data_IF_902314143579
#
_entry.id   IF_902314143579
#
_cell.length_a   1.000
_cell.length_b   1.000
_cell.length_c   1.000
_cell.angle_alpha   90.00
_cell.angle_beta   90.00
_cell.angle_gamma   90.00
#
_symmetry.space_group_name_H-M   'P 1'
#
loop_
_entity.id
_entity.type
_entity.pdbx_description
1 polymer ?
#
# COMPACT_ATOMS: atom_id res chain seq x y z
N UNK A 1 -14.63 14.35 7.96
CA UNK A 1 -15.54 13.92 7.60
C UNK A 1 -15.76 14.32 5.94
N UNK A 2 -15.94 15.77 5.75
CA UNK A 2 -15.90 15.96 4.20
C UNK A 2 -14.82 15.26 3.11
N UNK A 3 -13.58 15.03 3.45
CA UNK A 3 -11.98 14.61 2.89
C UNK A 3 -13.00 12.97 2.69
N UNK A 4 -13.59 12.45 3.56
CA UNK A 4 -14.22 10.91 3.60
C UNK A 4 -15.00 10.69 2.40
N UNK A 5 -16.21 12.23 2.37
CA UNK A 5 -17.15 12.00 1.22
C UNK A 5 -16.92 11.82 -0.28
N UNK A 6 -15.81 12.95 -0.43
CA UNK A 6 -14.72 13.44 -1.39
C UNK A 6 -14.44 12.21 -2.13
N UNK A 7 -13.60 11.33 -0.74
CA UNK A 7 -13.02 10.58 -1.62
C UNK A 7 -13.53 8.85 -2.04
N UNK A 8 -15.03 8.88 -1.68
CA UNK A 8 -15.71 8.03 -1.78
C UNK A 8 -16.50 8.21 -3.66
N UNK A 9 -16.49 9.49 -4.50
CA UNK A 9 -16.68 9.74 -5.22
C UNK A 9 -15.35 9.64 -6.04
N UNK A 10 -14.24 10.32 -5.37
CA UNK A 10 -12.46 9.66 -6.03
C UNK A 10 -12.55 8.37 -6.53
N UNK A 11 -13.07 7.29 -5.73
CA UNK A 11 -12.89 5.85 -5.94
C UNK A 11 -13.85 5.45 -6.79
N UNK A 12 -15.50 6.26 -7.04
CA UNK A 12 -16.42 5.99 -8.18
C UNK A 12 -15.47 6.32 -9.36
N UNK A 13 -14.90 7.47 -9.71
CA UNK A 13 -14.72 8.07 -10.90
C UNK A 13 -13.42 7.06 -11.40
N UNK A 14 -12.50 6.60 -10.22
CA UNK A 14 -11.08 5.80 -10.96
C UNK A 14 -11.78 4.90 -11.56
N UNK A 15 -12.66 3.91 -10.61
CA UNK A 15 -13.26 2.84 -11.08
C UNK A 15 -14.38 2.93 -12.41
N UNK A 16 -14.87 3.88 -12.64
CA UNK A 16 -15.18 4.27 -14.06
C UNK A 16 -14.49 4.60 -15.15
N UNK A 17 -13.60 5.29 -14.51
CA UNK A 17 -12.27 5.29 -15.67
C UNK A 17 -11.58 3.93 -16.15
N UNK A 18 -11.36 2.94 -15.45
CA UNK A 18 -11.00 2.02 -15.62
C UNK A 18 -12.03 1.58 -16.77
N UNK A 19 -13.45 1.45 -16.28
CA UNK A 19 -14.46 0.79 -17.16
C UNK A 19 -14.38 1.09 -18.12
N UNK A 20 -14.06 2.73 -18.62
CA UNK A 20 -14.11 3.39 -19.56
C UNK A 20 -13.07 3.02 -20.49
N UNK A 21 -11.66 2.55 -19.92
CA UNK A 21 -10.25 2.43 -20.79
C UNK A 21 -10.45 0.98 -21.67
N UNK A 22 -11.53 0.29 -20.57
CA UNK A 22 -11.48 -1.19 -20.84
C UNK A 22 -12.48 -1.21 -22.00
N UNK A 23 -13.44 -1.10 -21.63
CA UNK A 23 -14.47 -1.16 -23.24
C UNK A 23 -13.74 -0.18 -24.11
N UNK A 24 -13.27 0.95 -24.35
CA UNK A 24 -12.81 1.38 -25.45
C UNK A 24 -11.47 0.91 -26.08
N UNK A 25 -10.09 0.30 -25.01
CA UNK A 25 -9.42 -0.46 -26.15
C UNK A 25 -9.78 -1.62 -26.56
N UNK A 26 -10.58 -2.76 -25.41
CA UNK A 26 -10.99 -3.87 -26.00
C UNK A 26 -12.32 -4.43 -26.72
N UNK A 27 -13.35 -3.02 -26.68
CA UNK A 27 -14.54 -3.49 -27.03
C UNK A 27 -15.21 -2.74 -28.37
N UNK A 28 -14.08 -1.40 -28.19
CA UNK A 28 -14.45 -0.37 -28.99
C UNK A 28 -15.58 0.85 -28.93
N UNK A 29 -16.22 0.31 -27.81
CA UNK A 29 -17.21 1.00 -26.86
C UNK A 29 -17.07 2.28 -25.97
N UNK A 30 -18.10 3.06 -25.97
CA UNK A 30 -17.65 4.36 -25.12
C UNK A 30 -18.68 3.92 -23.67
N UNK A 31 -18.29 3.33 -22.88
CA UNK A 31 -19.32 2.82 -21.58
C UNK A 31 -18.14 3.04 -20.69
N UNK A 32 -18.82 3.18 -19.15
CA UNK A 32 -18.08 3.37 -18.06
C UNK A 32 -18.14 2.24 -17.20
N UNK A 33 -19.01 1.19 -17.57
CA UNK A 33 -19.07 0.41 -17.00
C UNK A 33 -18.33 -0.57 -17.04
N UNK A 34 -17.94 -1.81 -15.41
CA UNK A 34 -16.91 -2.68 -15.05
C UNK A 34 -16.77 -3.50 -15.77
N UNK A 35 -15.69 -3.87 -16.53
CA UNK A 35 -15.97 -5.43 -17.53
C UNK A 35 -14.33 -5.98 -17.52
N UNK A 36 -14.60 -7.45 -17.59
CA UNK A 36 -13.19 -7.86 -17.77
C UNK A 36 -13.07 -8.05 -19.19
N UNK A 37 -11.71 -8.14 -19.61
CA UNK A 37 -10.87 -8.18 -20.45
C UNK A 37 -11.05 -9.40 -21.15
N UNK A 38 -11.16 -10.83 -20.57
CA UNK A 38 -11.06 -12.12 -20.64
C UNK A 38 -11.93 -12.70 -22.40
N UNK A 39 -12.80 -11.71 -22.31
CA UNK A 39 -14.42 -11.83 -23.43
C UNK A 39 -14.24 -11.07 -24.65
N UNK A 40 -13.13 -10.59 -25.10
CA UNK A 40 -12.56 -9.72 -25.76
C UNK A 40 -12.36 -10.09 -27.20
N UNK A 41 -13.04 -9.76 -28.60
CA UNK A 41 -13.20 -10.45 -29.80
C UNK A 41 -11.97 -10.15 -30.63
N UNK A 42 -10.57 -9.28 -30.58
CA UNK A 42 -9.75 -9.07 -30.98
C UNK A 42 -8.32 -10.50 -31.30
N UNK A 43 -8.80 -11.68 -30.55
CA UNK A 43 -7.77 -12.17 -30.56
C UNK A 43 -6.10 -11.95 -30.31
N UNK A 44 -5.13 -12.69 -31.62
CA UNK A 44 -4.15 -12.26 -31.45
C UNK A 44 -3.86 -10.70 -31.38
N UNK A 45 -4.37 -9.86 -31.85
CA UNK A 45 -4.48 -8.27 -31.65
C UNK A 45 -4.53 -7.83 -30.33
N UNK A 46 -5.08 -8.33 -29.34
CA UNK A 46 -4.78 -8.03 -27.89
C UNK A 46 -3.87 -7.61 -27.48
N UNK A 47 -2.78 -8.16 -28.06
CA UNK A 47 -1.41 -8.35 -27.62
C UNK A 47 -0.76 -6.32 -27.86
N UNK A 48 -1.08 -5.99 -28.87
CA UNK A 48 -1.15 -4.36 -29.25
C UNK A 48 -2.01 -3.40 -28.25
N UNK A 49 -3.21 -4.25 -27.25
CA UNK A 49 -3.90 -3.03 -26.94
C UNK A 49 -2.76 -3.03 -24.90
N UNK A 50 -2.49 -3.70 -24.49
CA UNK A 50 -1.55 -3.66 -23.57
C UNK A 50 0.11 -2.33 -24.25
N UNK A 51 0.38 -2.76 -24.85
CA UNK A 51 1.55 -2.53 -25.77
C UNK A 51 1.16 -0.72 -26.11
N UNK A 52 -0.20 -0.27 -26.54
CA UNK A 52 -0.20 0.77 -26.72
C UNK A 52 -1.13 2.00 -25.54
N UNK A 53 -1.58 0.92 -24.77
CA UNK A 53 -1.95 1.63 -23.23
C UNK A 53 -0.33 1.94 -22.36
N UNK A 54 0.52 1.23 -22.44
CA UNK A 54 1.65 1.14 -21.75
C UNK A 54 2.93 2.45 -22.48
N UNK A 55 2.56 2.46 -24.08
CA UNK A 55 3.16 3.53 -24.51
C UNK A 55 2.49 5.19 -24.83
N UNK A 56 1.20 5.24 -24.25
CA UNK A 56 0.32 6.24 -23.58
C UNK A 56 1.11 6.54 -22.27
N UNK A 57 1.31 6.06 -21.41
CA UNK A 57 2.13 6.15 -19.89
C UNK A 57 3.35 6.87 -19.88
N UNK A 58 3.85 5.97 -20.63
CA UNK A 58 5.70 6.51 -21.20
C UNK A 58 5.35 7.86 -21.00
N UNK A 59 4.78 8.26 -22.36
CA UNK A 59 4.54 9.52 -22.94
C UNK A 59 3.88 10.62 -22.05
N UNK A 60 2.91 10.25 -21.19
CA UNK A 60 2.64 10.82 -19.97
C UNK A 60 3.30 11.02 -18.87
N UNK A 61 4.58 10.63 -18.51
CA UNK A 61 5.32 10.21 -17.20
C UNK A 61 6.59 11.43 -18.17
N UNK A 62 6.77 11.02 -19.47
CA UNK A 62 8.11 11.77 -19.80
C UNK A 62 7.89 13.51 -20.33
N UNK A 63 6.27 13.81 -20.48
CA UNK A 63 5.97 15.15 -20.61
C UNK A 63 5.53 15.65 -19.07
N UNK A 64 4.27 15.12 -18.75
CA UNK A 64 3.77 14.95 -17.60
C UNK A 64 4.27 14.91 -16.26
N UNK A 65 4.68 14.40 -15.58
CA UNK A 65 5.68 13.53 -14.83
C UNK A 65 6.30 12.68 -14.25
N UNK A 66 7.49 12.75 -13.98
CA UNK A 66 7.86 11.02 -13.31
C UNK A 66 7.46 10.32 -12.64
N UNK A 67 6.69 11.54 -11.63
CA UNK A 67 6.13 10.69 -10.45
C UNK A 67 4.99 9.90 -10.47
N UNK A 68 4.62 9.96 -11.42
CA UNK A 68 3.38 9.20 -12.04
C UNK A 68 3.50 7.47 -12.10
N UNK A 69 4.92 7.41 -11.86
CA UNK A 69 5.28 6.14 -12.48
C UNK A 69 5.33 4.85 -11.05
N UNK A 70 5.52 3.69 -11.10
CA UNK A 70 5.21 3.02 -9.59
C UNK A 70 3.92 2.73 -9.31
N UNK A 71 4.15 1.86 -7.94
CA UNK A 71 3.13 1.27 -6.86
C UNK A 71 2.61 1.96 -6.31
N UNK A 72 2.18 3.05 -6.39
CA UNK A 72 1.60 4.06 -5.43
C UNK A 72 1.88 4.14 -3.91
N UNK A 73 1.72 2.91 -3.05
CA UNK A 73 2.02 3.13 -2.05
C UNK A 73 3.07 3.56 -1.33
N UNK A 74 4.17 3.46 -1.98
CA UNK A 74 5.62 3.33 -1.57
C UNK A 74 6.01 5.42 -1.65
N UNK A 75 4.91 5.70 -2.80
CA UNK A 75 5.32 7.15 -3.05
C UNK A 75 4.33 7.81 -2.09
N UNK A 76 2.62 7.34 -1.48
CA UNK A 76 2.51 7.69 -1.06
C UNK A 76 3.44 8.01 0.67
N UNK A 77 4.39 7.02 1.01
CA UNK A 77 5.05 7.11 2.41
C UNK A 77 6.15 8.07 2.03
N UNK A 78 6.93 8.02 0.47
CA UNK A 78 7.69 9.36 0.66
C UNK A 78 7.45 10.67 0.62
N UNK A 79 5.99 10.73 0.14
CA UNK A 79 5.37 12.31 -0.02
C UNK A 79 5.21 12.80 1.94
N UNK A 80 4.59 11.48 3.03
CA UNK A 80 4.84 11.81 4.31
C UNK A 80 5.96 11.84 5.18
N UNK A 81 7.08 11.63 4.60
CA UNK A 81 7.81 11.37 5.25
C UNK A 81 9.25 12.16 4.71
N UNK A 82 9.02 12.95 3.05
CA UNK A 82 10.45 13.73 2.85
C UNK A 82 9.84 15.30 2.61
N UNK A 83 8.52 14.87 1.66
CA UNK A 83 8.15 16.44 1.13
C UNK A 83 6.93 17.15 2.09
N UNK A 84 7.39 17.25 3.55
CA UNK A 84 5.96 17.62 4.66
C UNK A 84 4.96 17.22 4.16
N UNK A 85 4.50 16.02 3.75
CA UNK A 85 3.30 15.85 3.19
C UNK A 85 2.31 16.48 2.04
N UNK A 86 2.96 17.01 1.71
CA UNK A 86 2.79 18.14 0.08
C UNK A 86 2.50 16.93 -0.98
N UNK A 87 1.43 16.72 -1.41
CA UNK A 87 1.34 16.26 -3.03
C UNK A 87 1.27 17.53 -4.17
N UNK A 88 1.56 17.48 -5.11
CA UNK A 88 1.26 18.26 -6.44
C UNK A 88 0.33 17.93 -7.00
N UNK A 89 -0.35 19.26 -7.25
CA UNK A 89 -1.91 18.77 -8.02
C UNK A 89 -1.76 17.98 -9.59
N UNK A 90 -0.43 18.28 -10.45
CA UNK A 90 -0.33 17.66 -11.55
C UNK A 90 -0.40 16.00 -11.15
N UNK A 91 0.33 15.59 -10.70
CA UNK A 91 0.78 14.10 -10.09
C UNK A 91 -1.02 13.11 -9.59
N UNK A 92 -1.74 14.56 -9.02
CA UNK A 92 -3.09 13.70 -8.49
C UNK A 92 -4.16 13.98 -9.06
N UNK A 93 -3.80 14.07 -10.55
CA UNK A 93 -4.94 14.36 -11.57
C UNK A 93 -4.16 13.10 -12.63
N UNK A 94 -2.83 13.30 -12.58
CA UNK A 94 -1.73 12.69 -14.13
C UNK A 94 -1.76 10.67 -13.41
N UNK A 95 -1.69 10.54 -11.85
CA UNK A 95 -1.62 8.87 -11.66
C UNK A 95 -2.74 8.36 -11.81
N UNK A 96 -4.12 8.65 -11.19
CA UNK A 96 -4.80 8.24 -11.21
C UNK A 96 -5.26 7.89 -12.38
N UNK A 97 -5.19 8.98 -13.66
CA UNK A 97 -5.46 8.48 -14.99
C UNK A 97 -4.71 7.55 -15.60
N UNK A 98 -3.38 7.81 -15.23
CA UNK A 98 -2.07 6.51 -15.83
C UNK A 98 -2.52 5.21 -15.19
N UNK A 99 -2.70 5.18 -14.47
CA UNK A 99 -3.23 4.02 -13.59
C UNK A 99 -4.38 3.06 -14.09
N UNK A 100 -5.62 4.17 -14.43
CA UNK A 100 -6.79 3.78 -15.15
C UNK A 100 -6.16 3.43 -16.58
N UNK A 101 -5.91 4.06 -17.36
CA UNK A 101 -4.64 3.60 -18.62
C UNK A 101 -4.59 2.19 -18.98
N UNK A 102 -3.83 2.27 -17.42
CA UNK A 102 -2.66 0.70 -17.22
C UNK A 102 -3.58 -0.45 -17.29
N UNK A 103 -4.33 -0.61 -16.28
CA UNK A 103 -5.56 -0.79 -15.81
C UNK A 103 -6.21 -1.64 -17.01
N UNK A 104 -7.09 -0.45 -17.30
CA UNK A 104 -7.77 -0.68 -18.65
C UNK A 104 -7.26 -1.55 -19.99
N UNK A 105 -6.84 -0.95 -20.12
CA UNK A 105 -5.15 -1.87 -20.92
C UNK A 105 -4.92 -2.62 -21.29
N UNK A 106 -5.28 -3.98 -19.59
CA UNK A 106 -4.90 -4.95 -19.44
C UNK A 106 -3.75 -5.13 -18.56
N UNK A 107 -3.75 -4.20 -17.82
CA UNK A 107 -2.27 -4.43 -17.16
C UNK A 107 -2.91 -4.95 -15.54
N UNK A 108 -2.13 -5.67 -15.26
CA UNK A 108 -2.60 -7.25 -14.04
C UNK A 108 -2.15 -6.44 -12.50
N UNK A 109 -2.96 -4.89 -12.64
CA UNK A 109 -2.73 -4.29 -11.64
C UNK A 109 -3.91 -4.12 -10.99
N UNK A 110 -3.96 -3.93 -9.43
CA UNK A 110 -5.33 -3.26 -8.50
C UNK A 110 -5.51 -1.78 -8.46
N UNK A 111 -6.69 -1.84 -8.16
CA UNK A 111 -6.89 -0.37 -8.58
C UNK A 111 -6.66 0.59 -6.84
N UNK A 112 -5.87 0.15 -6.00
CA UNK A 112 -6.06 -0.31 -4.77
C UNK A 112 -5.06 1.04 -4.61
N UNK A 113 -3.57 1.05 -4.69
CA UNK A 113 -2.13 2.34 -4.77
C UNK A 113 -2.99 3.20 -5.56
N UNK A 114 -3.15 3.67 -6.35
CA UNK A 114 -4.04 4.32 -7.30
C UNK A 114 -4.87 5.21 -6.65
N UNK A 115 -5.85 4.64 -5.58
CA UNK A 115 -6.84 5.14 -4.74
C UNK A 115 -6.95 5.56 -3.66
N UNK A 116 -5.93 4.63 -2.75
CA UNK A 116 -4.80 5.69 -1.75
C UNK A 116 -4.00 6.86 -1.76
N UNK A 117 -3.67 6.63 -3.14
CA UNK A 117 -2.50 7.98 -3.78
C UNK A 117 -3.39 9.11 -4.36
N UNK A 118 -4.49 8.76 -4.47
CA UNK A 118 -5.08 9.63 -5.30
C UNK A 118 -6.19 10.56 -3.49
N UNK A 119 -6.99 9.86 -2.40
CA UNK A 119 -7.59 10.37 -1.82
C UNK A 119 -6.65 10.98 -0.72
N UNK A 120 -5.34 10.34 -0.95
CA UNK A 120 -4.28 11.29 -0.07
C UNK A 120 -3.98 12.51 -0.68
N UNK A 121 -3.69 12.28 -2.17
CA UNK A 121 -3.34 13.30 -2.80
C UNK A 121 -4.73 14.60 -2.23
N UNK A 122 -5.84 14.57 -2.10
CA UNK A 122 -7.05 15.41 -2.39
C UNK A 122 -7.16 15.68 -0.62
N UNK A 123 -6.23 14.90 -0.22
CA UNK A 123 -6.18 15.30 1.34
C UNK A 123 -5.30 16.05 1.63
N UNK A 124 -3.92 15.97 1.26
CA UNK A 124 -3.02 16.93 1.31
C UNK A 124 -3.28 18.29 0.32
N UNK A 125 -4.06 18.25 -0.54
CA UNK A 125 -4.23 19.72 -1.66
C UNK A 125 -5.14 20.58 -0.79
N UNK A 126 -6.50 19.80 0.01
CA UNK A 126 -7.01 20.35 0.98
C UNK A 126 -6.59 21.09 2.21
N UNK A 127 -5.19 20.10 2.62
CA UNK A 127 -4.21 21.10 3.74
C UNK A 127 -3.67 22.27 3.38
N UNK A 128 -3.29 21.83 2.16
CA UNK A 128 -2.17 22.90 1.27
C UNK A 128 -3.12 24.37 1.15
N UNK A 129 -4.57 24.61 0.82
CA UNK A 129 -5.28 25.02 0.60
C UNK A 129 -5.48 26.03 1.70
N UNK A 130 -5.84 25.47 2.87
CA UNK A 130 -6.21 26.31 4.42
C UNK A 130 -4.57 26.31 4.94
N UNK A 131 -3.45 26.49 4.00
CA UNK A 131 -2.05 26.65 5.04
C UNK A 131 -2.27 25.87 6.11
N UNK A 132 -2.04 24.64 6.35
CA UNK A 132 -1.96 23.92 7.63
C UNK A 132 -0.32 23.38 7.87
N UNK A 133 -0.14 22.96 9.08
CA UNK A 133 1.20 22.61 9.47
C UNK A 133 1.43 21.31 8.44
N UNK A 134 2.91 20.55 8.67
CA UNK A 134 2.86 19.65 8.13
C UNK A 134 2.57 18.63 8.61
N UNK A 135 2.57 18.86 10.39
CA UNK A 135 1.81 17.85 11.02
C UNK A 135 0.38 17.54 10.32
N UNK A 136 -0.33 18.03 10.35
CA UNK A 136 -1.97 18.56 10.26
C UNK A 136 -1.88 17.92 8.83
N UNK A 137 -1.33 18.43 7.79
CA UNK A 137 -1.35 18.06 6.48
C UNK A 137 -1.06 16.37 6.10
N UNK A 138 -0.18 15.95 7.25
CA UNK A 138 -0.14 14.34 6.98
C UNK A 138 -1.27 13.25 7.63
N UNK A 139 -1.54 14.58 8.46
CA UNK A 139 -3.07 13.59 8.88
C UNK A 139 -4.49 13.70 7.99
N UNK A 140 -4.24 14.88 7.51
CA UNK A 140 -5.57 14.79 6.03
C UNK A 140 -4.79 14.22 4.98
N UNK A 141 -3.94 14.26 4.59
CA UNK A 141 -3.20 12.85 3.11
C UNK A 141 -3.93 11.46 3.96
N UNK A 142 -3.20 11.22 5.22
CA UNK A 142 -3.55 9.94 5.69
C UNK A 142 -5.29 9.96 5.92
N UNK A 143 -5.82 10.65 6.21
CA UNK A 143 -7.14 10.66 5.90
C UNK A 143 -8.36 10.03 4.40
N UNK A 144 -7.33 11.00 3.79
CA UNK A 144 -7.77 11.18 2.05
C UNK A 144 -7.55 9.47 2.02
N UNK A 145 -6.25 8.88 2.07
CA UNK A 145 -5.78 7.59 1.56
C UNK A 145 -6.73 6.65 2.25
N UNK A 146 -7.39 6.53 3.30
CA UNK A 146 -7.59 5.64 4.35
C UNK A 146 -9.65 6.07 3.65
N UNK A 147 -9.69 7.16 3.49
CA UNK A 147 -10.99 7.18 2.73
C UNK A 147 -11.14 6.46 1.16
N UNK A 148 -10.26 6.88 0.62
CA UNK A 148 -10.26 5.84 -0.32
C UNK A 148 -9.75 4.46 -0.19
N UNK A 149 -9.33 4.10 -0.03
CA UNK A 149 -9.08 2.37 0.56
C UNK A 149 -10.60 2.35 1.12
N UNK A 150 -10.79 2.60 2.25
CA UNK A 150 -12.55 2.23 2.98
C UNK A 150 -13.56 1.95 1.64
N UNK A 151 -13.93 3.38 0.79
CA UNK A 151 -14.60 3.67 -0.18
C UNK A 151 -14.71 2.41 -1.57
N UNK A 152 -13.33 2.14 -1.74
CA UNK A 152 -12.85 0.75 -2.67
C UNK A 152 -13.30 -0.59 -2.02
N UNK A 153 -12.94 -0.54 -0.96
CA UNK A 153 -13.15 -1.94 -0.45
C UNK A 153 -14.26 -2.51 0.44
N UNK A 154 -15.39 -1.44 1.13
CA UNK A 154 -15.77 -1.86 2.11
C UNK A 154 -15.44 -1.80 3.13
N UNK A 155 -14.14 -1.47 3.54
CA UNK A 155 -13.15 -2.33 4.98
C UNK A 155 -13.10 -0.95 5.60
N UNK A 156 -13.41 0.03 6.12
CA UNK A 156 -13.16 1.18 6.54
C UNK A 156 -12.08 0.89 8.11
N UNK A 157 -12.33 -0.14 8.75
CA UNK A 157 -11.68 -0.57 9.65
C UNK A 157 -9.99 -1.33 9.31
N UNK A 158 -10.19 -1.92 8.45
CA UNK A 158 -8.60 -2.27 7.65
C UNK A 158 -8.08 -1.03 7.18
N UNK A 159 -8.62 -0.32 6.86
CA UNK A 159 -8.24 0.91 5.98
C UNK A 159 -7.57 1.97 7.18
N UNK A 160 -8.39 1.97 8.48
CA UNK A 160 -7.68 2.78 9.48
C UNK A 160 -6.72 2.21 10.38
N UNK A 161 -6.12 0.72 10.30
CA UNK A 161 -5.47 -0.39 10.35
C UNK A 161 -3.90 0.00 9.65
N UNK A 162 -4.37 0.11 8.45
CA UNK A 162 -3.61 0.18 6.79
C UNK A 162 -2.89 1.74 7.38
N UNK A 163 -3.68 3.09 7.37
CA UNK A 163 -3.01 4.15 7.86
C UNK A 163 -2.13 4.30 9.14
N UNK A 164 -2.47 3.35 10.18
CA UNK A 164 -1.77 3.43 11.35
C UNK A 164 -0.34 2.38 11.14
N UNK A 165 -0.46 1.41 10.77
CA UNK A 165 0.41 0.59 10.54
C UNK A 165 1.67 1.02 9.60
N UNK A 166 0.90 1.64 8.62
CA UNK A 166 2.07 1.96 7.07
C UNK A 166 2.23 3.47 6.85
N UNK A 167 1.39 4.24 7.15
CA UNK A 167 1.20 5.60 6.52
C UNK A 167 1.72 6.75 7.85
N UNK A 168 1.02 7.02 8.99
CA UNK A 168 1.17 7.61 10.27
C UNK A 168 2.42 7.27 11.07
N UNK A 169 2.29 5.80 11.27
CA UNK A 169 3.38 5.29 12.39
C UNK A 169 3.29 5.97 13.75
N UNK A 170 2.19 6.25 14.02
CA UNK A 170 1.70 6.57 15.38
C UNK A 170 0.27 6.20 16.17
N UNK A 171 0.02 6.29 17.23
CA UNK A 171 -1.61 6.18 17.32
C UNK A 171 -1.96 7.56 18.51
N UNK A 172 -1.55 8.45 17.53
CA UNK A 172 -1.89 9.84 18.53
C UNK A 172 -3.72 10.17 17.77
N UNK A 173 -4.40 10.42 19.29
CA UNK A 173 -5.90 10.92 18.78
C UNK A 173 -6.09 12.05 17.88
N UNK A 174 -5.06 12.71 18.17
CA UNK A 174 -5.21 14.20 16.90
C UNK A 174 -5.08 13.55 15.42
N UNK A 175 -4.26 12.75 15.22
CA UNK A 175 -4.56 12.04 14.10
C UNK A 175 -5.19 10.87 13.70
N UNK A 176 -5.30 9.67 14.45
CA UNK A 176 -6.34 8.62 14.39
C UNK A 176 -7.62 8.95 14.18
N UNK A 177 -8.55 10.37 15.01
CA UNK A 177 -9.96 10.58 15.28
C UNK A 177 -10.45 11.06 13.88
N UNK A 178 -9.58 11.64 12.90
CA UNK A 178 -9.59 11.89 11.54
C UNK A 178 -9.88 11.35 10.66
N UNK A 179 -8.85 10.42 10.82
CA UNK A 179 -8.88 9.02 9.81
C UNK A 179 -9.67 8.30 9.75
N UNK A 180 -9.71 8.09 11.32
CA UNK A 180 -11.03 7.02 11.51
C UNK A 180 -12.67 7.65 10.56
N UNK A 181 -12.71 8.56 11.22
CA UNK A 181 -14.10 9.50 10.89
C UNK A 181 -14.14 9.76 9.26
N UNK A 182 -12.89 9.92 8.63
CA UNK A 182 -12.85 9.70 7.11
C UNK A 182 -12.67 8.69 6.28
N UNK A 183 -12.70 7.43 6.86
CA UNK A 183 -12.87 6.77 6.84
C UNK A 183 -14.42 5.87 7.07
N UNK A 184 -14.92 6.02 7.61
CA UNK A 184 -16.43 5.88 8.18
C UNK A 184 -17.33 6.34 7.48
N UNK A 185 -17.32 8.03 7.20
CA UNK A 185 -17.77 8.42 6.22
C UNK A 185 -17.59 7.98 4.90
N UNK A 186 -16.59 7.89 4.64
CA UNK A 186 -16.47 7.04 2.88
C UNK A 186 -16.94 5.67 3.10
N UNK A 187 -16.84 5.06 4.04
CA UNK A 187 -17.50 3.58 3.89
C UNK A 187 -19.23 3.75 4.07
N UNK A 188 -20.24 5.04 4.78
CA UNK A 188 -20.96 5.00 4.77
C UNK A 188 -21.95 5.63 3.37
N UNK A 189 -21.05 6.58 2.85
CA UNK A 189 -21.20 6.62 0.88
C UNK A 189 -21.24 6.02 -0.05
N UNK A 190 -20.38 5.02 0.27
CA UNK A 190 -19.72 4.13 -0.76
C UNK A 190 -21.24 3.40 -0.60
N UNK A 191 -22.05 3.21 0.49
CA UNK A 191 -22.95 2.27 0.62
C UNK A 191 -24.06 2.96 -0.94
N UNK A 192 -24.20 3.91 -0.92
CA UNK A 192 -25.17 4.96 -1.57
C UNK A 192 -24.69 5.22 -2.97
N UNK A 193 -23.55 4.41 -3.57
CA UNK A 193 -22.97 4.65 -4.93
C UNK A 193 -22.55 3.93 -5.38
N UNK A 194 -21.53 3.00 -4.31
CA UNK A 194 -21.28 1.92 -5.33
C UNK A 194 -21.96 -0.14 -4.67
N UNK A 195 -22.63 0.35 -3.58
CA UNK A 195 -23.60 -1.02 -3.07
C UNK A 195 -23.40 -0.81 -1.76
N UNK A 196 -23.83 -2.08 -1.30
CA UNK A 196 -23.80 -3.18 0.02
C UNK A 196 -23.30 -4.00 0.12
N UNK A 197 -22.85 -4.87 0.67
CA UNK A 197 -22.20 -6.03 0.82
C UNK A 197 -20.78 -6.46 0.68
N UNK A 198 -20.51 -8.00 1.05
CA UNK A 198 -18.42 -7.88 1.06
C UNK A 198 -18.66 -7.92 -0.09
N UNK A 199 -17.52 -7.41 -0.43
CA UNK A 199 -16.68 -7.57 -1.80
C UNK A 199 -16.66 -9.03 -2.56
N UNK A 200 -16.37 -9.95 -1.71
CA UNK A 200 -16.21 -11.69 -2.04
C UNK A 200 -16.66 -12.16 -1.23
N UNK A 201 -17.69 -12.45 -1.10
CA UNK A 201 -18.84 -13.29 -0.61
C UNK A 201 -18.29 -14.52 -0.73
N UNK A 202 -18.37 -15.16 0.54
CA UNK A 202 -17.71 -16.84 0.46
C UNK A 202 -18.75 -17.74 1.10
N UNK A 203 -18.51 -19.20 1.41
CA UNK A 203 -19.69 -20.62 1.86
C UNK A 203 -19.52 -19.71 3.38
N UNK A 204 -20.16 -19.76 4.14
CA UNK A 204 -20.11 -20.24 6.01
C UNK A 204 -18.85 -21.23 6.35
N UNK A 205 -17.47 -20.56 6.20
CA UNK A 205 -16.81 -21.53 6.94
C UNK A 205 -16.61 -22.44 8.29
N UNK A 206 -16.47 -23.86 9.03
CA UNK A 206 -16.73 -24.09 10.22
C UNK A 206 -15.81 -22.78 11.36
N UNK A 207 -17.02 -22.73 12.32
CA UNK A 207 -16.04 -21.80 14.01
C UNK A 207 -14.87 -23.13 14.12
N UNK A 208 -15.28 -24.16 14.24
CA UNK A 208 -14.41 -24.93 15.19
C UNK A 208 -13.10 -25.50 14.31
N UNK A 209 -11.86 -25.65 13.73
CA UNK A 209 -11.00 -26.51 13.36
C UNK A 209 -10.13 -27.02 14.48
N UNK A 210 -10.02 -28.31 14.02
CA UNK A 210 -9.37 -28.81 14.70
C UNK A 210 -7.73 -28.70 14.85
N UNK A 211 -6.90 -29.56 15.94
CA UNK A 211 -5.17 -29.63 15.66
C UNK A 211 -4.98 -29.50 14.62
N UNK A 212 -5.38 -30.41 13.22
CA UNK A 212 -4.91 -30.15 12.21
C UNK A 212 -4.64 -29.00 10.69
N UNK A 213 -6.32 -28.43 11.42
CA UNK A 213 -6.16 -27.47 10.68
C UNK A 213 -5.47 -26.05 10.84
N UNK A 214 -5.09 -26.20 12.73
CA UNK A 214 -4.36 -25.07 12.89
C UNK A 214 -3.11 -25.11 12.65
N UNK A 215 -2.58 -26.75 12.23
CA UNK A 215 -1.22 -26.92 11.75
C UNK A 215 -1.13 -26.41 9.83
N UNK A 216 -2.31 -27.24 9.66
CA UNK A 216 -2.41 -26.64 8.57
C UNK A 216 -2.34 -25.08 7.94
N UNK A 217 -2.76 -24.34 9.37
CA UNK A 217 -2.86 -22.85 9.25
C UNK A 217 -1.00 -22.08 9.14
N UNK A 218 -0.57 -22.81 10.15
CA UNK A 218 0.71 -22.66 10.16
C UNK A 218 1.69 -22.84 9.05
N UNK A 219 1.34 -24.20 8.40
CA UNK A 219 1.90 -24.15 6.88
C UNK A 219 1.56 -23.16 5.99
N UNK A 220 0.49 -22.77 5.55
CA UNK A 220 0.15 -22.09 4.83
C UNK A 220 0.51 -20.92 5.14
N UNK A 221 1.03 -20.22 6.21
CA UNK A 221 1.60 -18.93 6.78
C UNK A 221 3.20 -19.01 6.72
N UNK A 222 3.76 -20.05 6.38
CA UNK A 222 5.00 -20.23 5.75
C UNK A 222 5.02 -20.58 4.46
N UNK A 223 4.50 -20.82 3.68
CA UNK A 223 4.42 -21.09 2.23
C UNK A 223 3.81 -19.63 1.30
N UNK A 224 2.52 -18.71 2.28
CA UNK A 224 2.98 -17.39 1.98
C UNK A 224 3.71 -16.92 2.34
N UNK A 225 4.41 -16.80 3.58
CA UNK A 225 5.88 -16.09 3.46
C UNK A 225 6.98 -16.04 2.60
N UNK A 226 7.10 -17.23 2.20
CA UNK A 226 7.86 -17.69 1.20
C UNK A 226 7.49 -16.94 -0.60
N UNK A 227 6.22 -17.46 -0.63
CA UNK A 227 5.46 -16.66 -2.05
C UNK A 227 5.93 -14.98 -1.65
N UNK A 228 5.49 -14.60 -0.83
CA UNK A 228 5.95 -12.86 -0.19
C UNK A 228 6.96 -12.65 -0.58
N UNK A 229 7.98 -13.28 0.26
CA UNK A 229 9.50 -13.33 -0.38
C UNK A 229 9.93 -12.88 -1.79
N UNK A 230 9.16 -14.28 -2.38
CA UNK A 230 9.73 -14.45 -3.39
C UNK A 230 8.55 -13.30 -4.76
N UNK A 231 7.51 -13.38 -4.55
CA UNK A 231 7.38 -12.06 -4.95
C UNK A 231 7.61 -10.80 -5.27
N UNK A 232 8.66 -9.94 -3.68
CA UNK A 232 8.82 -9.20 -3.20
C UNK A 232 10.43 -9.15 -3.94
N UNK A 233 10.61 -10.05 -3.98
CA UNK A 233 12.00 -10.05 -4.84
C UNK A 233 12.59 -10.08 -6.57
N UNK A 234 11.12 -10.59 -7.11
CA UNK A 234 10.82 -11.01 -8.28
C UNK A 234 10.32 -9.35 -9.31
N UNK A 235 9.70 -8.86 -8.11
CA UNK A 235 9.60 -7.22 -8.09
C UNK A 235 10.83 -6.20 -8.46
N UNK A 236 11.71 -6.30 -7.46
CA UNK A 236 12.96 -5.89 -7.68
C UNK A 236 14.09 -6.09 -8.38
N UNK A 237 14.20 -7.61 -8.73
CA UNK A 237 14.78 -7.91 -9.84
C UNK A 237 14.35 -7.54 -11.07
N UNK A 238 13.29 -7.01 -10.88
CA UNK A 238 12.68 -6.81 -12.61
C UNK A 238 13.41 -5.46 -12.70
N UNK A 239 12.70 -4.35 -11.61
CA UNK A 239 13.57 -3.06 -11.60
C UNK A 239 14.47 -3.25 -11.30
N UNK A 240 15.55 -3.93 -11.51
CA UNK A 240 17.08 -3.48 -11.40
C UNK A 240 17.68 -4.50 -12.98
N UNK A 241 16.30 -5.25 -13.36
CA UNK A 241 16.78 -5.47 -15.01
C UNK A 241 16.51 -4.41 -15.78
N UNK A 242 15.31 -3.52 -15.74
CA UNK A 242 15.41 -2.45 -16.77
C UNK A 242 15.93 -1.78 -16.60
N UNK A 243 16.72 -1.09 -14.76
CA UNK A 243 17.47 0.27 -15.11
C UNK A 243 19.07 -0.51 -15.88
N UNK A 244 19.30 -1.80 -15.99
CA UNK A 244 20.22 -1.71 -16.97
C UNK A 244 20.29 -1.91 -18.43
N UNK A 245 19.15 -1.67 -18.93
CA UNK A 245 18.84 -1.41 -20.20
C UNK A 245 19.42 -0.29 -20.72
N UNK A 246 19.97 -0.05 -21.83
CA UNK A 246 20.74 1.03 -22.67
C UNK A 246 19.45 1.50 -23.85
N UNK A 247 17.92 1.54 -23.35
CA UNK A 247 16.82 2.26 -23.81
C UNK A 247 16.22 3.10 -22.85
N UNK A 248 15.77 4.46 -23.66
CA UNK A 248 15.56 5.44 -22.87
C UNK A 248 14.38 5.22 -21.59
N UNK A 249 14.33 5.62 -20.51
CA UNK A 249 13.29 4.99 -19.20
C UNK A 249 11.92 5.27 -19.97
N UNK A 250 11.91 5.82 -21.05
CA UNK A 250 10.01 6.19 -21.34
C UNK A 250 9.39 5.36 -22.28
N UNK A 251 10.71 4.41 -22.61
CA UNK A 251 10.15 2.71 -23.44
C UNK A 251 9.74 2.03 -22.24
N UNK A 252 10.45 1.71 -21.38
CA UNK A 252 10.15 0.70 -20.17
C UNK A 252 9.30 0.73 -20.29
N UNK A 253 7.67 1.16 -19.59
CA UNK A 253 6.17 0.60 -19.64
C UNK A 253 5.86 -0.17 -21.25
N UNK A 254 6.24 0.23 -22.28
CA UNK A 254 6.00 -0.35 -23.82
C UNK A 254 6.12 -1.77 -23.55
N UNK A 255 7.73 -2.16 -22.89
CA UNK A 255 8.57 -3.24 -23.08
C UNK A 255 7.36 -4.15 -22.18
N UNK A 256 7.37 -3.63 -20.60
CA UNK A 256 6.05 -4.26 -19.85
C UNK A 256 5.11 -4.65 -20.32
N UNK A 257 4.36 -3.73 -20.97
CA UNK A 257 3.07 -3.75 -21.62
C UNK A 257 3.04 -4.84 -23.00
N UNK A 258 4.47 -5.30 -23.76
CA UNK A 258 4.43 -6.69 -24.75
C UNK A 258 4.87 -7.64 -23.59
N UNK A 259 5.02 -7.69 -22.49
CA UNK A 259 4.73 -9.08 -21.56
C UNK A 259 3.47 -8.85 -21.24
N UNK A 260 2.59 -8.20 -21.10
CA UNK A 260 1.34 -7.73 -20.35
C UNK A 260 0.52 -8.35 -21.83
N UNK A 261 0.89 -8.29 -22.87
CA UNK A 261 0.00 -8.76 -23.92
C UNK A 261 -0.16 -10.45 -24.57
N UNK A 262 1.22 -10.78 -24.44
CA UNK A 262 2.08 -12.30 -24.64
C UNK A 262 1.33 -12.72 -23.49
N UNK A 263 1.36 -12.59 -21.89
CA UNK A 263 1.11 -13.27 -21.01
C UNK A 263 -0.46 -13.67 -20.90
N UNK A 264 -1.00 -12.23 -21.45
CA UNK A 264 -2.74 -12.15 -22.20
C UNK A 264 -3.01 -13.47 -22.81
N UNK A 265 -2.33 -13.58 -24.09
CA UNK A 265 -2.43 -14.39 -24.92
C UNK A 265 -2.49 -15.69 -24.13
N UNK A 266 -1.68 -16.47 -23.64
CA UNK A 266 -1.35 -17.34 -22.83
C UNK A 266 -2.78 -17.67 -21.74
N UNK A 267 -2.73 -16.73 -21.04
CA UNK A 267 -3.79 -16.96 -19.78
C UNK A 267 -4.58 -15.18 -19.38
N UNK A 268 -5.49 -15.14 -20.26
CA UNK A 268 -6.60 -13.82 -20.40
C UNK A 268 -6.78 -13.59 -19.04
N UNK A 269 -7.34 -14.77 -18.03
CA UNK A 269 -7.65 -14.31 -16.58
C UNK A 269 -6.50 -13.85 -15.71
N UNK A 270 -5.46 -13.70 -16.62
CA UNK A 270 -4.27 -12.65 -15.54
C UNK A 270 -4.84 -11.23 -15.97
N UNK A 271 -5.28 -10.67 -17.03
CA UNK A 271 -5.23 -9.18 -17.35
C UNK A 271 -6.24 -8.53 -16.20
N UNK A 272 -6.02 -7.29 -16.55
CA UNK A 272 -6.56 -6.53 -15.44
C UNK A 272 -6.76 -6.75 -13.94
N UNK A 273 -8.06 -6.15 -13.15
CA UNK A 273 -7.76 -6.33 -11.97
C UNK A 273 -8.02 -7.83 -11.33
N UNK A 274 -8.75 -8.46 -11.90
CA UNK A 274 -9.39 -10.13 -11.33
C UNK A 274 -10.10 -10.77 -9.97
N UNK A 275 -10.91 -9.70 -10.11
CA UNK A 275 -11.33 -9.64 -9.12
C UNK A 275 -12.72 -10.70 -9.03
N UNK A 276 -13.26 -11.10 -10.23
CA UNK A 276 -13.98 -12.40 -10.72
C UNK A 276 -12.95 -13.76 -10.54
N UNK A 277 -11.71 -13.67 -10.53
CA UNK A 277 -10.95 -14.46 -10.09
C UNK A 277 -10.86 -14.44 -8.49
N UNK A 278 -10.43 -13.84 -7.63
CA UNK A 278 -10.61 -13.81 -5.99
C UNK A 278 -11.70 -14.38 -5.60
N UNK A 279 -13.04 -14.07 -6.14
CA UNK A 279 -14.58 -14.33 -5.95
C UNK A 279 -14.05 -16.04 -6.23
N UNK A 280 -14.16 -16.48 -7.91
CA UNK A 280 -14.29 -17.79 -8.02
C UNK A 280 -13.11 -18.88 -7.17
N UNK A 281 -12.21 -18.39 -6.92
CA UNK A 281 -11.19 -18.89 -6.20
C UNK A 281 -11.94 -19.26 -4.88
N UNK A 282 -12.41 -17.68 -3.73
CA UNK A 282 -12.78 -18.10 -2.68
C UNK A 282 -14.82 -18.91 -2.53
N UNK A 283 -14.74 -19.11 -4.02
CA UNK A 283 -15.69 -19.96 -3.69
C UNK A 283 -15.58 -21.91 -4.47
N UNK A 284 -14.30 -21.73 -4.40
CA UNK A 284 -13.82 -23.29 -4.07
C UNK A 284 -14.19 -23.72 -6.17
N UNK A 285 -14.59 -22.66 -6.80
CA UNK A 285 -15.08 -23.19 -8.68
C UNK A 285 -14.03 -23.08 -9.49
N UNK A 286 -12.53 -23.16 -9.22
CA UNK A 286 -11.49 -22.62 -10.01
C UNK A 286 -11.19 -23.64 -10.22
N UNK A 287 -10.53 -24.03 -11.22
CA UNK A 287 -9.95 -25.29 -12.05
C UNK A 287 -8.32 -25.15 -11.43
N UNK A 288 -7.43 -26.63 -11.43
CA UNK A 288 -6.35 -26.02 -10.96
C UNK A 288 -5.18 -25.30 -12.37
N UNK A 289 -5.86 -25.48 -13.79
CA UNK A 289 -5.22 -24.43 -14.89
C UNK A 289 -5.42 -23.13 -14.82
N UNK A 290 -6.21 -22.77 -13.87
CA UNK A 290 -6.74 -21.19 -13.42
C UNK A 290 -5.80 -20.76 -11.77
N UNK A 291 -5.54 -21.43 -11.09
CA UNK A 291 -4.44 -21.88 -10.15
C UNK A 291 -3.41 -21.10 -10.29
N UNK A 292 -2.63 -22.31 -11.56
CA UNK A 292 -1.19 -22.47 -11.77
C UNK A 292 -1.07 -20.98 -12.85
N UNK A 293 -2.07 -20.78 -13.66
CA UNK A 293 -2.08 -19.85 -14.52
C UNK A 293 -2.11 -18.19 -13.32
N UNK A 294 -2.55 -18.45 -12.69
CA UNK A 294 -2.31 -16.84 -12.14
C UNK A 294 -0.94 -17.34 -11.16
N UNK A 295 -0.44 -18.16 -10.76
CA UNK A 295 0.73 -18.25 -10.00
C UNK A 295 1.78 -17.87 -10.96
N UNK A 296 1.68 -18.63 -12.20
CA UNK A 296 3.20 -18.50 -12.90
C UNK A 296 2.80 -17.04 -13.81
N UNK A 297 1.81 -17.17 -14.68
CA UNK A 297 1.68 -16.28 -15.68
C UNK A 297 1.38 -14.57 -14.78
N UNK A 298 0.01 -14.69 -14.32
CA UNK A 298 0.12 -13.31 -13.82
C UNK A 298 0.82 -12.86 -13.01
N UNK A 299 1.75 -13.91 -11.93
CA UNK A 299 2.65 -13.28 -11.11
C UNK A 299 4.17 -13.22 -12.45
N UNK A 300 4.44 -13.44 -13.52
CA UNK A 300 5.38 -13.03 -14.09
C UNK A 300 5.06 -11.67 -14.70
N UNK A 301 3.77 -11.58 -15.31
CA UNK A 301 3.32 -10.29 -16.24
C UNK A 301 3.28 -9.36 -14.97
N UNK A 302 3.04 -9.30 -13.94
CA UNK A 302 2.80 -8.23 -12.59
C UNK A 302 3.98 -7.95 -12.39
N UNK A 303 5.05 -8.95 -12.07
CA UNK A 303 6.49 -8.14 -11.56
C UNK A 303 7.43 -7.67 -12.51
N UNK A 304 7.04 -8.24 -13.79
CA UNK A 304 8.02 -7.54 -15.15
C UNK A 304 7.25 -6.06 -15.71
N UNK A 305 5.80 -5.93 -15.54
CA UNK A 305 5.22 -4.60 -15.55
C UNK A 305 5.39 -3.87 -14.19
N UNK A 306 5.43 -3.84 -13.50
CA UNK A 306 5.71 -3.18 -12.14
C UNK A 306 7.55 -2.66 -12.11
N UNK A 307 8.05 -3.86 -12.39
CA UNK A 307 9.31 -3.40 -12.98
C UNK A 307 10.00 -2.57 -13.98
N UNK A 308 8.80 -2.66 -15.21
CA UNK A 308 9.10 -1.71 -16.23
C UNK A 308 8.91 -0.28 -15.64
N UNK A 309 8.50 0.28 -14.43
CA UNK A 309 7.76 1.68 -14.36
C UNK A 309 6.44 1.78 -14.61
N UNK A 310 5.73 0.89 -15.06
CA UNK A 310 4.14 1.56 -15.09
C UNK A 310 3.52 1.82 -14.12
N UNK A 311 2.16 2.34 -13.85
CA UNK A 311 1.66 2.83 -12.74
C UNK A 311 0.14 1.54 -12.71
N UNK A 312 0.27 1.30 -11.24
CA UNK A 312 -0.90 0.25 -10.91
C UNK A 312 -0.64 0.09 -9.58
N UNK A 313 -1.44 -0.39 -8.56
CA UNK A 313 -1.67 -0.74 -7.29
C UNK A 313 -1.24 -2.47 -7.36
N UNK A 314 -0.50 -2.88 -5.79
CA UNK A 314 -0.25 -4.11 -5.83
C UNK A 314 -1.47 -5.32 -5.20
N UNK A 315 -2.62 -4.79 -4.61
CA UNK A 315 -3.16 -5.47 -3.31
C UNK A 315 -4.09 -6.16 -4.01
N UNK A 316 -4.55 -6.46 -5.11
CA UNK A 316 -5.38 -7.17 -5.98
C UNK A 316 -4.55 -8.15 -6.38
N UNK A 317 -3.46 -8.29 -7.09
CA UNK A 317 -2.74 -9.48 -7.48
C UNK A 317 -2.07 -9.96 -6.45
N UNK A 318 -1.67 -9.43 -5.06
CA UNK A 318 -1.43 -10.52 -4.36
C UNK A 318 -2.53 -11.05 -3.42
N UNK A 319 -3.40 -10.15 -3.13
CA UNK A 319 -4.52 -10.73 -2.83
C UNK A 319 -5.08 -12.62 -3.93
N UNK A 320 -4.84 -12.34 -5.30
CA UNK A 320 -5.30 -13.48 -6.27
C UNK A 320 -4.13 -14.27 -6.23
N UNK A 321 -2.67 -14.02 -6.25
CA UNK A 321 -2.10 -14.58 -5.92
C UNK A 321 -1.99 -15.64 -4.88
N UNK A 322 -2.64 -15.52 -3.05
CA UNK A 322 -2.73 -15.89 -2.33
C UNK A 322 -3.80 -16.50 -2.22
N UNK A 323 -4.77 -16.54 -3.11
CA UNK A 323 -6.53 -17.24 -2.90
C UNK A 323 -5.45 -18.42 -3.84
N UNK A 324 -4.92 -17.85 -5.00
CA UNK A 324 -4.33 -19.32 -6.00
C UNK A 324 -3.52 -20.25 -4.93
N UNK A 325 -2.64 -19.65 -4.12
CA UNK A 325 -1.56 -20.13 -3.36
C UNK A 325 -2.65 -21.49 -2.43
N UNK A 326 -3.95 -21.09 -1.97
CA UNK A 326 -4.49 -21.50 -0.43
C UNK A 326 -5.22 -22.49 -1.30
N UNK A 327 -5.41 -22.49 -2.88
CA UNK A 327 -6.03 -23.05 -4.42
C UNK A 327 -4.84 -24.28 -4.01
N UNK A 328 -3.88 -24.42 -3.98
CA UNK A 328 -3.19 -25.40 -4.34
C UNK A 328 -3.06 -26.17 -3.22
N UNK A 329 -2.85 -25.54 -1.73
CA UNK A 329 -2.92 -25.97 -0.23
C UNK A 329 -3.84 -26.51 -0.13
N UNK A 330 -5.12 -26.45 -0.53
CA UNK A 330 -6.70 -27.32 -0.44
C UNK A 330 -6.85 -28.70 -1.35
N UNK A 331 -5.26 -29.04 -1.76
CA UNK A 331 -5.08 -30.69 -2.32
C UNK A 331 -4.49 -31.25 -1.58
N UNK A 332 -3.78 -31.04 -0.45
CA UNK A 332 -3.60 -31.57 0.50
C UNK A 332 -3.48 -31.56 1.78
N UNK A 333 -4.37 -30.09 2.19
CA UNK A 333 -4.36 -29.95 3.69
C UNK A 333 -6.00 -30.44 4.02
N UNK A 334 -6.44 -30.67 5.69
CA UNK A 334 -7.86 -31.33 5.75
C UNK A 334 -8.69 -30.57 4.83
N UNK A 335 -9.82 -30.88 4.64
CA UNK A 335 -11.23 -30.21 4.02
C UNK A 335 -12.01 -29.11 4.64
N UNK A 336 -12.25 -27.84 5.05
CA UNK A 336 -12.29 -27.22 6.05
C UNK A 336 -13.25 -26.37 5.58
N UNK A 337 -14.18 -26.72 4.23
CA UNK A 337 -14.79 -25.86 3.22
C UNK A 337 -13.65 -25.41 2.23
N UNK A 338 -15.30 -25.04 1.39
CA UNK A 338 -14.67 -24.71 -0.43
C UNK A 338 -14.08 -22.74 0.38
N UNK A 339 -13.22 -22.89 0.02
CA UNK A 339 -12.32 -21.52 -0.03
C UNK A 339 -11.86 -21.16 1.08
N UNK A 340 -11.91 -21.77 2.42
CA UNK A 340 -11.10 -21.67 3.32
C UNK A 340 -9.62 -21.49 3.11
N UNK A 341 -8.92 -22.16 2.33
CA UNK A 341 -7.18 -22.05 2.27
C UNK A 341 -6.74 -21.05 1.63
N UNK A 342 -7.86 -20.94 0.57
CA UNK A 342 -7.83 -19.52 -0.17
C UNK A 342 -7.66 -17.99 0.36
N UNK A 343 -8.88 -18.39 1.66
CA UNK A 343 -8.94 -16.95 2.37
C UNK A 343 -7.91 -17.43 3.40
N UNK A 344 -7.32 -17.80 3.57
CA UNK A 344 -6.45 -17.77 4.54
C UNK A 344 -4.97 -17.45 3.85
N UNK A 345 -4.71 -18.03 2.75
CA UNK A 345 -3.33 -17.88 2.37
C UNK A 345 -3.41 -16.67 1.68
N UNK A 346 -4.84 -15.76 1.36
CA UNK A 346 -5.08 -14.88 0.54
C UNK A 346 -4.28 -13.62 1.71
N UNK A 347 -4.77 -13.44 3.29
CA UNK A 347 -4.57 -12.62 4.12
C UNK A 347 -3.65 -13.16 4.79
N UNK A 348 -2.80 -13.73 4.34
CA UNK A 348 -1.43 -14.33 4.98
C UNK A 348 0.03 -13.79 4.15
N UNK A 349 0.08 -13.99 2.50
CA UNK A 349 0.39 -13.29 1.65
C UNK A 349 0.45 -11.64 1.81
N UNK A 350 -0.91 -11.00 2.02
CA UNK A 350 -0.84 -9.74 2.25
C UNK A 350 -0.36 -9.24 3.84
N UNK A 351 -0.65 -10.16 4.43
CA UNK A 351 -0.01 -9.82 5.81
C UNK A 351 1.78 -9.88 5.71
N UNK A 352 2.35 -11.16 5.26
CA UNK A 352 3.59 -11.00 4.83
C UNK A 352 4.43 -9.67 4.04
N UNK A 353 3.99 -9.75 2.89
CA UNK A 353 4.01 -8.54 1.55
C UNK A 353 4.14 -7.35 2.21
N UNK A 354 2.73 -6.90 3.09
CA UNK A 354 3.41 -5.95 3.39
C UNK A 354 3.49 -5.19 5.19
N UNK A 355 4.13 -6.02 5.69
CA UNK A 355 4.25 -6.68 6.92
C UNK A 355 3.30 -5.63 7.58
N UNK A 356 2.16 -6.40 7.94
CA UNK A 356 1.30 -5.26 7.88
C UNK A 356 0.10 -6.10 8.91
N UNK A 357 -0.01 -7.68 9.50
CA UNK A 357 -0.70 -8.61 9.52
C UNK A 357 -2.06 -8.22 10.65
N UNK A 358 -1.91 -7.52 11.73
CA UNK A 358 -3.74 -7.20 11.71
C UNK A 358 -4.20 -6.30 10.66
N UNK A 359 -3.84 -5.54 9.96
CA UNK A 359 -4.54 -5.30 8.55
C UNK A 359 -4.74 -6.21 7.76
N UNK A 360 -4.02 -7.02 7.54
CA UNK A 360 -4.15 -8.02 6.18
C UNK A 360 -5.51 -9.05 6.72
N UNK A 361 -5.39 -9.62 8.43
CA UNK A 361 -6.65 -9.60 8.90
C UNK A 361 -7.79 -9.23 8.86
N UNK A 362 -7.93 -7.75 9.37
CA UNK A 362 -9.28 -7.16 9.23
C UNK A 362 -9.58 -7.03 7.75
N UNK A 363 -8.69 -6.69 7.17
CA UNK A 363 -9.06 -6.93 5.14
C UNK A 363 -9.88 -7.70 4.95
N UNK A 364 -9.15 -8.78 5.48
CA UNK A 364 -9.43 -10.38 4.79
C UNK A 364 -11.15 -10.63 4.99
N UNK A 365 -11.16 -10.32 6.86
CA UNK A 365 -12.58 -10.14 6.61
C UNK A 365 -13.58 -9.31 6.59
N UNK A 366 -13.50 -7.96 6.59
CA UNK A 366 -14.71 -7.25 5.94
C UNK A 366 -14.84 -7.21 4.20
N UNK A 367 -13.63 -7.97 3.58
CA UNK A 367 -13.86 -8.26 2.15
C UNK A 367 -14.67 -9.23 2.49
N UNK A 368 -15.00 -10.09 3.05
CA UNK A 368 -15.70 -11.63 3.11
C UNK A 368 -16.82 -11.69 3.79
N UNK A 369 -16.55 -10.70 4.61
CA UNK A 369 -17.67 -10.99 6.00
C UNK A 369 -17.40 -12.23 6.89
N UNK A 370 -16.32 -13.09 6.79
CA UNK A 370 -17.00 -14.22 7.71
C UNK A 370 -15.41 -14.38 8.49
N UNK A 371 -16.82 -14.23 9.72
CA UNK A 371 -16.17 -14.10 11.47
C UNK A 371 -15.46 -15.33 12.09
N UNK A 372 -15.57 -16.63 11.37
CA UNK A 372 -15.43 -17.66 11.52
C UNK A 372 -13.50 -18.16 11.51
N UNK A 373 -12.86 -16.95 10.47
CA UNK A 373 -11.84 -17.45 10.16
C UNK A 373 -10.65 -16.30 10.67
N UNK A 374 -10.86 -15.74 11.29
CA UNK A 374 -10.68 -14.75 12.30
C UNK A 374 -9.37 -15.08 13.24
N UNK A 375 -9.26 -16.62 13.68
CA UNK A 375 -8.30 -17.28 14.28
C UNK A 375 -6.98 -17.73 13.00
N UNK A 376 -7.45 -18.69 12.33
CA UNK A 376 -6.89 -18.95 11.41
C UNK A 376 -6.20 -18.13 10.17
N UNK A 377 -6.64 -16.47 9.80
CA UNK A 377 -6.01 -15.87 9.12
C UNK A 377 -4.57 -14.85 10.20
N UNK A 378 -5.35 -15.21 11.53
CA UNK A 378 -3.90 -14.75 12.71
C UNK A 378 -2.92 -15.60 12.54
N UNK A 379 -3.11 -16.76 12.94
CA UNK A 379 -2.09 -17.58 12.95
C UNK A 379 -1.34 -17.54 11.44
N UNK A 380 -2.15 -17.75 10.21
CA UNK A 380 -1.17 -17.69 9.01
C UNK A 380 -0.62 -16.19 8.47
N UNK A 381 -1.35 -14.91 9.01
CA UNK A 381 -1.14 -13.91 8.78
C UNK A 381 0.59 -13.85 9.78
N UNK A 382 0.38 -14.16 10.63
CA UNK A 382 1.54 -13.34 11.78
C UNK A 382 2.73 -14.31 11.45
N UNK A 383 2.51 -15.71 11.21
CA UNK A 383 3.39 -16.61 10.61
C UNK A 383 4.08 -15.64 9.26
N UNK A 384 3.57 -16.02 8.38
CA UNK A 384 4.34 -14.98 6.89
C UNK A 384 5.03 -13.76 7.38
N UNK A 385 4.23 -13.43 8.21
CA UNK A 385 4.99 -11.82 8.34
C UNK A 385 6.57 -12.04 8.92
N UNK A 386 6.43 -13.00 10.23
CA UNK A 386 7.53 -13.50 10.69
C UNK A 386 8.54 -14.14 9.61
N UNK A 387 7.86 -14.97 9.19
CA UNK A 387 8.99 -15.74 7.71
C UNK A 387 9.29 -14.60 7.11
N UNK A 388 8.87 -13.28 6.38
CA UNK A 388 9.27 -12.38 6.07
C UNK A 388 9.81 -11.48 6.36
N UNK A 389 9.89 -11.13 7.43
CA UNK A 389 10.90 -10.09 8.75
C UNK A 389 12.07 -10.98 8.54
N UNK A 390 12.16 -12.34 9.07
CA UNK A 390 13.74 -13.41 8.86
C UNK A 390 14.31 -13.11 7.57
N UNK A 391 13.56 -13.77 6.28
CA UNK A 391 14.52 -13.97 5.27
C UNK A 391 14.44 -12.22 4.34
N UNK A 392 13.55 -11.42 4.53
CA UNK A 392 13.94 -10.30 3.79
C UNK A 392 14.39 -9.26 4.96
N UNK A 393 15.23 -7.87 4.47
CA UNK A 393 15.62 -6.90 4.97
C UNK A 393 14.51 -5.67 5.13
N UNK A 394 13.68 -5.57 3.91
CA UNK A 394 12.69 -4.88 3.55
C UNK A 394 11.22 -5.50 2.92
N UNK A 395 10.41 -4.89 3.12
CA UNK A 395 8.62 -4.97 2.55
C UNK A 395 8.73 -4.48 1.23
N UNK A 396 8.16 -4.96 0.16
CA UNK A 396 7.82 -4.64 -1.03
C UNK A 396 7.50 -2.95 -0.78
N UNK A 397 6.68 -2.43 0.02
CA UNK A 397 6.30 -1.16 0.57
C UNK A 397 7.43 0.14 0.43
N UNK A 398 8.71 -0.60 1.19
CA UNK A 398 9.52 0.60 2.08
C UNK A 398 11.07 -0.20 1.67
N UNK A 399 11.39 -0.70 0.65
CA UNK A 399 12.30 -0.97 -0.05
C UNK A 399 12.73 0.08 -1.06
N UNK A 400 11.97 0.71 -1.54
CA UNK A 400 11.88 1.56 -2.86
C UNK A 400 12.42 3.17 -2.13
N UNK A 401 12.16 3.01 -0.81
CA UNK A 401 11.80 4.19 0.23
C UNK A 401 13.62 4.00 0.60
N UNK A 402 14.31 2.63 1.25
CA UNK A 402 15.38 2.41 1.53
C UNK A 402 16.75 2.96 0.47
N UNK A 403 16.10 2.59 -0.73
CA UNK A 403 17.32 2.47 -1.63
C UNK A 403 17.12 4.33 -2.38
N UNK A 404 16.31 5.08 -1.83
CA UNK A 404 16.59 6.40 -1.81
C UNK A 404 17.77 7.26 -0.42
N UNK A 405 18.21 6.10 0.00
CA UNK A 405 18.77 6.52 1.28
C UNK A 405 18.00 6.47 2.73
N UNK A 406 16.69 6.69 2.34
CA UNK A 406 15.77 6.56 3.88
C UNK A 406 15.38 5.59 4.41
N UNK A 407 16.18 4.87 5.81
CA UNK A 407 15.73 4.02 6.55
C UNK A 407 14.36 4.61 7.69
N UNK A 408 12.99 3.99 7.24
CA UNK A 408 12.10 3.72 8.00
C UNK A 408 12.27 3.10 9.24
N UNK A 409 11.92 3.28 10.72
CA UNK A 409 11.60 2.73 11.37
C UNK A 409 10.30 2.20 11.68
N UNK A 410 9.54 1.37 11.72
CA UNK A 410 8.45 0.76 12.09
C UNK A 410 7.81 0.71 13.54
N UNK A 411 9.22 0.98 14.40
CA UNK A 411 9.29 0.41 15.98
C UNK A 411 7.86 1.52 16.54
N UNK A 412 7.05 1.11 17.32
CA UNK A 412 6.38 2.12 18.19
C UNK A 412 7.14 1.85 19.58
N UNK A 413 7.85 3.14 19.58
CA UNK A 413 8.92 3.39 20.43
C UNK A 413 8.14 4.37 21.23
N UNK A 414 8.32 4.22 22.58
CA UNK A 414 7.84 5.29 23.18
C UNK A 414 9.11 6.30 23.15
N UNK A 415 8.57 7.68 22.64
CA UNK A 415 9.26 8.93 22.78
C UNK A 415 10.44 9.00 23.55
N UNK A 416 11.52 8.70 23.79
CA UNK A 416 12.66 8.69 24.76
C UNK A 416 12.45 10.03 25.48
N UNK A 417 12.27 10.96 24.41
CA UNK A 417 12.32 12.47 25.08
C UNK A 417 10.84 12.31 26.52
N UNK A 418 9.68 11.88 26.23
CA UNK A 418 8.43 11.67 27.12
C UNK A 418 8.88 10.67 28.37
N UNK A 419 10.21 10.40 28.08
CA UNK A 419 10.13 9.18 29.55
C UNK A 419 11.71 10.14 30.05
N UNK A 420 12.70 10.63 29.91
CA UNK A 420 13.25 11.60 30.25
C UNK A 420 13.37 12.52 30.94
N UNK A 421 13.83 12.72 32.49
CA UNK A 421 13.19 13.71 32.81
C UNK A 421 14.32 14.86 32.52
N UNK A 422 14.25 16.08 32.41
CA UNK A 422 14.86 16.94 32.06
C UNK A 422 16.78 16.85 32.66
N UNK A 423 16.04 16.68 33.93
CA UNK A 423 17.49 16.56 35.02
C UNK A 423 18.01 15.42 35.06
N UNK A 424 17.66 14.67 33.89
CA UNK A 424 18.92 13.39 33.47
C UNK A 424 19.41 13.68 32.55
N UNK A 425 19.14 14.90 31.76
CA UNK A 425 19.90 15.14 30.42
C UNK A 425 20.48 16.56 30.53
N UNK A 426 19.70 17.04 31.29
CA UNK A 426 20.04 18.39 31.40
C UNK A 426 22.14 18.84 31.73
N UNK A 427 22.89 19.62 30.91
CA UNK A 427 23.80 20.00 31.73
C UNK A 427 24.01 20.51 33.09
N UNK A 428 24.07 19.50 34.36
CA UNK A 428 23.85 20.39 35.18
C UNK A 428 25.46 21.37 36.09
N UNK A 429 26.69 20.88 35.45
CA UNK A 429 27.67 21.44 35.46
C UNK A 429 27.84 22.64 34.46
N UNK A 430 26.77 24.08 34.51
CA UNK A 430 27.29 24.97 33.67
C UNK A 430 27.81 26.32 34.79
N UNK A 431 27.89 27.38 34.09
CA UNK A 431 28.89 28.48 34.16
C UNK A 431 27.65 29.49 34.32
N UNK A 432 27.79 30.36 35.34
CA UNK A 432 26.85 31.08 35.64
C UNK A 432 27.11 31.78 36.12
N UNK A 433 26.28 33.19 35.88
CA UNK A 433 27.08 34.75 36.35
C UNK A 433 26.00 35.18 37.28
N UNK A 434 26.92 35.69 38.43
CA UNK A 434 26.49 36.73 39.59
C UNK A 434 25.95 37.93 39.11
N UNK A 435 24.88 38.59 39.34
CA UNK A 435 24.36 39.69 38.84
C UNK A 435 24.89 40.48 39.77
N UNK A 436 25.16 40.77 40.47
CA UNK A 436 26.63 41.62 41.47
C UNK A 436 27.59 41.38 41.18
N UNK A 437 27.66 40.55 40.83
CA UNK A 437 29.57 40.19 40.18
C UNK A 437 30.57 41.30 39.66
N UNK A 438 31.91 41.48 39.88
CA UNK A 438 32.48 42.33 39.55
C UNK A 438 33.17 42.16 38.01
N UNK A 439 33.17 43.19 37.26
CA UNK A 439 33.74 42.90 36.07
C UNK A 439 35.09 41.78 35.52
N UNK A 440 35.71 42.24 36.66
CA UNK A 440 37.17 41.43 36.94
C UNK A 440 36.39 39.40 36.91
N UNK A 441 35.60 39.46 37.70
CA UNK A 441 35.19 37.84 38.02
C UNK A 441 34.64 37.95 36.75
N UNK A 442 34.02 38.29 36.04
CA UNK A 442 32.97 37.94 34.52
C UNK A 442 34.56 37.48 33.84
N UNK A 443 35.52 37.99 33.48
CA UNK A 443 36.52 38.18 32.97
C UNK A 443 37.46 36.63 33.44
N UNK A 444 37.64 36.31 34.26
CA UNK A 444 38.29 35.29 34.73
C UNK A 444 37.45 34.03 34.61
N UNK A 445 35.93 33.84 34.89
CA UNK A 445 34.86 33.14 34.13
C UNK A 445 35.03 32.92 32.93
N UNK A 446 35.72 33.56 31.89
CA UNK A 446 35.13 33.48 30.64
C UNK A 446 36.46 32.83 29.72
N UNK A 447 37.68 32.97 30.93
CA UNK A 447 39.26 32.73 30.29
C UNK A 447 39.22 31.17 30.88
N UNK A 448 38.43 30.67 32.20
CA UNK A 448 38.19 29.55 32.60
C UNK A 448 37.63 28.72 31.65
N UNK A 449 36.65 28.72 30.96
CA UNK A 449 35.69 27.81 29.75
C UNK A 449 36.55 27.64 28.39
N UNK A 450 37.73 27.04 28.72
CA UNK A 450 38.73 27.16 27.71
C UNK A 450 37.96 26.22 26.36
N UNK A 451 37.05 25.75 26.52
CA UNK A 451 36.26 24.90 25.40
C UNK A 451 35.17 26.10 25.21
N UNK A 452 35.53 26.77 24.14
CA UNK A 452 33.98 27.88 24.42
C UNK A 452 32.34 26.75 23.97
N UNK A 453 31.69 26.06 25.15
CA UNK A 453 30.59 25.15 24.61
C UNK A 453 29.71 25.87 24.99
N UNK A 454 29.40 26.67 26.08
CA UNK A 454 28.19 27.66 26.61
C UNK A 454 28.53 28.77 25.55
N UNK A 455 27.50 29.31 25.23
CA UNK A 455 27.18 30.50 23.88
C UNK A 455 26.01 31.14 25.12
N UNK A 456 25.44 30.54 25.94
CA UNK A 456 24.57 31.34 26.73
C UNK A 456 24.62 31.24 27.76
N UNK A 457 25.29 32.07 29.41
CA UNK A 457 25.01 32.01 30.51
C UNK A 457 24.38 32.51 31.00
N UNK A 458 23.76 31.93 32.19
CA UNK A 458 22.44 32.03 33.08
C UNK A 458 23.33 33.13 33.72
N UNK A 459 22.38 34.44 34.12
CA UNK A 459 22.67 35.35 34.46
C UNK A 459 21.85 34.88 36.19
N UNK A 460 22.38 34.55 37.62
CA UNK A 460 21.47 34.58 38.88
C UNK A 460 22.30 35.33 40.10
N UNK A 461 21.31 35.19 40.72
CA UNK A 461 21.13 36.70 41.89
C UNK A 461 22.06 35.51 43.02
N UNK A 462 22.00 36.31 44.45
CA UNK A 462 22.86 35.14 45.62
C UNK A 462 22.21 34.64 45.85
N UNK A 463 21.15 34.04 45.69
CA UNK A 463 20.03 33.19 45.85
C UNK A 463 20.34 32.07 44.97
N UNK A 464 20.77 32.54 43.65
CA UNK A 464 20.96 31.06 42.72
C UNK A 464 19.68 31.20 41.89
N UNK A 465 18.95 32.01 41.63
CA UNK A 465 17.41 32.35 40.86
C UNK A 465 17.86 33.21 39.54
#
# INVERSE_FOLDING_TARGET
>A
MGIGALCAFVALVLLRLIGLFTNLFYFGRWSTTMVSPIGNHLGVYSVLVPVAGALIIGVMARYGSERIRGHGIPEAIEAILINGSRVEPKVALLKPLSSAISIGSGGPFGAEGPIIMTGGAFGSMIAQLFHLTSAERKTLLVAGAAGGMSATFASPVAAVLLAVELLLFEWKPRSLIPVALASAVAAVVRRYILGFGPLFPVPAHPLFIGPKGLLGCALVGLLAGALSALLTLSVYAAEDAFQKLPVHWMWWPTIGGAAIGLGGLIFPQALGVGYDTIGALLQGSVTTKVILGVLLVKWFIWAVSLGSGTSGGVLAPLLMMGGALGGLEAMFLPNEGAGFWPLISMGAILGGTMRSPFTSIIFAFELTHDTNVFLPLLVGSVIAHAFTVLTLKRSILTEKVARRGYHLSREYAVDPLEILFVREVMRANIVVLPAAGALREFQHSLRADRRQSQRLLPVVNAEGR
#
